data_IF_388891995385
#
_entry.id   IF_388891995385
#
_cell.length_a   1.000
_cell.length_b   1.000
_cell.length_c   1.000
_cell.angle_alpha   90.00
_cell.angle_beta   90.00
_cell.angle_gamma   90.00
#
_symmetry.space_group_name_H-M   'P 1'
#
loop_
_entity.id
_entity.type
_entity.pdbx_description
1 polymer ?
#
# COMPACT_ATOMS: atom_id res chain seq x y z
N UNK A 1 7.81 -6.00 13.56
CA UNK A 1 8.16 -5.24 12.38
C UNK A 1 7.11 -4.09 11.83
N UNK A 2 7.40 -2.50 11.80
CA UNK A 2 6.66 -1.93 11.69
C UNK A 2 6.29 -1.90 9.56
N UNK A 3 5.39 -2.15 9.44
CA UNK A 3 5.06 -1.99 7.59
C UNK A 3 3.85 -0.67 7.06
N UNK A 4 3.97 -0.22 6.49
CA UNK A 4 3.24 0.81 5.58
C UNK A 4 2.09 -0.21 4.59
N UNK A 5 1.36 -0.90 4.54
CA UNK A 5 0.31 -1.16 3.76
C UNK A 5 -0.38 -0.65 2.93
N UNK A 6 -0.51 -0.86 1.69
CA UNK A 6 -1.87 -0.17 0.86
C UNK A 6 -3.23 -1.19 0.85
N UNK A 7 -3.96 -0.69 0.90
CA UNK A 7 -4.98 -1.34 0.83
C UNK A 7 -6.09 -1.15 0.54
N UNK A 8 -6.90 -1.82 -0.56
CA UNK A 8 -8.11 -1.38 -1.34
C UNK A 8 -9.73 -1.56 -0.53
N UNK A 9 -10.02 -0.73 0.05
CA UNK A 9 -11.63 -0.33 0.47
C UNK A 9 -12.84 -1.32 -0.12
N UNK A 10 -12.54 -1.37 -1.65
CA UNK A 10 -13.77 -2.13 -1.66
C UNK A 10 -13.42 -3.83 -2.38
N UNK A 11 -11.96 -4.19 -2.11
CA UNK A 11 -11.75 -5.37 -2.49
C UNK A 11 -11.44 -5.88 -1.48
N UNK A 12 -11.16 -5.07 -0.12
CA UNK A 12 -10.96 -5.06 0.94
C UNK A 12 -9.45 -6.21 1.53
N UNK A 13 -8.37 -5.87 0.51
CA UNK A 13 -7.03 -7.03 0.04
C UNK A 13 -5.64 -5.56 0.99
N UNK A 14 -4.91 -6.06 0.42
CA UNK A 14 -3.24 -5.65 0.78
C UNK A 14 -2.90 -5.37 -0.14
N UNK A 15 -2.82 -4.26 -1.53
CA UNK A 15 -2.29 -4.46 -2.68
C UNK A 15 -0.95 -4.33 -2.52
N UNK A 16 -0.60 -3.54 -1.43
CA UNK A 16 1.23 -3.52 -0.92
C UNK A 16 1.68 -3.13 -0.11
N UNK A 17 2.75 -4.16 0.07
CA UNK A 17 3.30 -3.69 1.80
C UNK A 17 4.77 -3.24 0.98
N UNK A 18 4.94 -2.02 2.23
CA UNK A 18 6.73 -1.49 1.94
C UNK A 18 7.27 -1.30 3.87
N UNK A 19 8.22 -1.34 3.38
CA UNK A 19 8.91 -1.04 5.16
C UNK A 19 9.16 0.48 5.54
N UNK A 20 8.70 0.78 6.85
CA UNK A 20 9.07 1.80 6.99
C UNK A 20 10.07 2.89 6.69
N UNK A 21 10.56 2.74 6.00
CA UNK A 21 12.04 3.53 5.72
C UNK A 21 11.45 4.82 5.24
N UNK A 22 10.00 5.00 4.70
CA UNK A 22 9.61 5.73 4.19
C UNK A 22 8.28 6.92 5.01
N UNK A 23 7.85 6.26 6.36
CA UNK A 23 6.98 6.53 6.67
C UNK A 23 7.24 7.99 7.52
N UNK A 24 8.26 8.40 7.70
CA UNK A 24 8.08 10.08 8.08
C UNK A 24 8.20 10.65 6.82
N UNK A 25 8.25 10.60 5.54
CA UNK A 25 7.78 11.32 4.05
C UNK A 25 6.58 11.49 3.78
N UNK A 26 5.66 10.88 4.95
CA UNK A 26 4.40 11.23 4.79
C UNK A 26 4.09 10.51 3.04
N UNK A 27 4.70 10.01 2.38
CA UNK A 27 4.64 9.06 0.92
C UNK A 27 5.00 8.16 1.10
N UNK A 28 4.09 6.94 0.30
CA UNK A 28 3.74 5.58 0.45
C UNK A 28 4.57 5.66 -1.17
N UNK A 29 6.10 5.59 -1.62
CA UNK A 29 6.37 5.36 -2.87
C UNK A 29 6.11 4.02 -3.55
N UNK A 30 5.64 4.25 -4.56
CA UNK A 30 5.16 3.19 -5.60
C UNK A 30 5.73 2.95 -7.31
N UNK A 31 6.24 2.34 -7.25
CA UNK A 31 6.86 1.66 -8.60
C UNK A 31 6.45 2.11 -9.48
N UNK A 32 6.59 2.57 -10.78
CA UNK A 32 5.69 2.25 -12.26
C UNK A 32 5.04 1.04 -12.77
N UNK A 33 5.72 0.47 -12.13
CA UNK A 33 5.38 -1.60 -12.38
C UNK A 33 4.40 -1.85 -11.44
N UNK A 34 4.28 -1.70 -10.08
CA UNK A 34 3.12 -1.38 -8.69
C UNK A 34 1.97 -1.08 -9.63
N UNK A 35 2.19 0.62 -9.65
CA UNK A 35 1.23 1.36 -10.43
C UNK A 35 0.55 0.61 -11.78
N UNK A 36 1.33 0.15 -12.62
CA UNK A 36 0.74 -0.40 -13.53
C UNK A 36 -0.09 -1.95 -12.95
N UNK A 37 0.05 -2.67 -12.20
CA UNK A 37 -0.57 -3.90 -11.69
C UNK A 37 -1.78 -3.03 -10.78
N UNK A 38 -1.88 -2.52 -10.27
CA UNK A 38 -3.05 -1.92 -9.12
C UNK A 38 -4.05 -1.01 -10.08
N UNK A 39 -3.34 -0.53 -11.05
CA UNK A 39 -4.24 0.30 -12.35
C UNK A 39 -4.94 -1.01 -13.38
N UNK A 40 -4.37 -1.50 -13.23
CA UNK A 40 -5.35 -3.02 -13.75
C UNK A 40 -6.88 -3.19 -13.59
N UNK A 41 -6.38 -3.30 -12.22
CA UNK A 41 -7.69 -4.02 -11.21
C UNK A 41 -8.36 -3.60 -10.26
N UNK A 42 -7.72 -2.33 -9.82
CA UNK A 42 -8.17 -1.55 -8.89
C UNK A 42 -8.26 -0.17 -9.36
N UNK A 43 -7.86 0.14 -10.43
CA UNK A 43 -8.80 1.63 -10.67
C UNK A 43 -9.98 1.75 -10.86
N UNK A 44 -10.04 3.21 -10.23
CA UNK A 44 -11.51 3.88 -9.89
C UNK A 44 -11.83 3.20 -8.15
N UNK A 45 -10.70 2.44 -7.58
CA UNK A 45 -11.14 2.18 -6.13
C UNK A 45 -11.04 2.82 -5.23
N UNK A 46 -11.59 3.15 -4.46
CA UNK A 46 -10.87 3.70 -3.02
C UNK A 46 -9.71 2.85 -2.34
N UNK A 47 -8.44 3.48 -1.96
CA UNK A 47 -7.56 2.79 -1.48
C UNK A 47 -7.15 3.39 -0.36
N UNK A 48 -7.22 3.07 0.79
CA UNK A 48 -6.05 3.97 1.99
C UNK A 48 -4.21 3.11 2.10
N UNK A 49 -3.64 4.49 3.09
CA UNK A 49 -2.38 4.05 3.21
C UNK A 49 -2.68 3.10 4.69
N UNK A 50 -2.17 2.49 5.20
CA UNK A 50 -2.35 1.91 6.68
C UNK A 50 -1.31 1.33 7.41
N UNK A 51 -0.89 1.85 8.49
CA UNK A 51 0.73 1.26 9.36
C UNK A 51 0.60 0.67 10.20
N UNK A 52 0.90 -0.63 10.46
CA UNK A 52 0.46 -1.78 10.88
C UNK A 52 2.02 -2.14 11.56
N UNK A 53 1.62 -2.54 13.03
CA UNK A 53 3.17 -3.46 13.90
C UNK A 53 2.57 -4.92 13.27
N UNK A 54 3.14 -5.64 12.99
CA UNK A 54 3.61 -7.20 12.65
C UNK A 54 4.56 -7.88 13.65
N UNK A 55 4.34 -8.47 14.58
CA UNK A 55 4.89 -9.58 15.51
C UNK A 55 5.22 -10.77 14.01
N UNK A 56 6.94 -10.31 14.32
CA UNK A 56 7.67 -11.58 13.39
C UNK A 56 7.62 -12.74 14.34
#
# INVERSE_FOLDING_TARGET
>A
MIVQQLICDECKIVLLEKDTKYLHDEKFPITEEEAKMIDKDHRGHQCHIEVVEKLS
#
